data_IF_304120044733
#
_entry.id   IF_304120044733
#
_cell.length_a   1.000
_cell.length_b   1.000
_cell.length_c   1.000
_cell.angle_alpha   90.00
_cell.angle_beta   90.00
_cell.angle_gamma   90.00
#
_symmetry.space_group_name_H-M   'P 1'
#
loop_
_entity.id
_entity.type
_entity.pdbx_description
1 polymer ?
#
# COMPACT_ATOMS: atom_id res chain seq x y z
N UNK A 1 56.34 10.50 -63.73
CA UNK A 1 56.05 8.91 -62.93
C UNK A 1 56.15 9.06 -61.07
N UNK A 2 56.84 10.40 -60.63
CA UNK A 2 56.64 10.22 -59.14
C UNK A 2 55.55 10.86 -58.70
N UNK A 3 54.54 11.83 -59.35
CA UNK A 3 53.34 12.02 -59.05
C UNK A 3 52.04 10.64 -58.75
N UNK A 4 52.46 9.73 -59.80
CA UNK A 4 51.45 8.47 -59.59
C UNK A 4 51.58 7.62 -58.78
N UNK A 5 52.72 7.44 -57.71
CA UNK A 5 52.76 6.85 -56.67
C UNK A 5 52.98 7.07 -55.87
N UNK A 6 53.00 8.48 -55.75
CA UNK A 6 52.20 9.06 -54.10
C UNK A 6 50.66 8.79 -54.23
N UNK A 7 49.87 8.68 -55.44
CA UNK A 7 47.90 8.67 -55.08
C UNK A 7 48.05 7.40 -54.61
N UNK A 8 48.59 6.61 -55.13
CA UNK A 8 48.63 5.00 -54.71
C UNK A 8 48.89 5.01 -53.22
N UNK A 9 50.13 5.67 -52.45
CA UNK A 9 50.42 5.40 -51.42
C UNK A 9 49.32 5.83 -50.25
N UNK A 10 48.77 7.13 -50.52
CA UNK A 10 48.13 7.36 -49.88
C UNK A 10 46.29 7.09 -49.77
N UNK A 11 45.99 6.34 -50.93
CA UNK A 11 44.90 5.82 -51.47
C UNK A 11 44.87 4.45 -50.31
N UNK A 12 46.31 3.63 -50.41
CA UNK A 12 46.23 2.55 -49.76
C UNK A 12 46.51 2.71 -47.99
N UNK A 13 46.96 4.11 -47.56
CA UNK A 13 46.38 4.26 -45.87
C UNK A 13 45.41 4.35 -45.87
N UNK A 14 44.78 5.23 -46.13
CA UNK A 14 43.41 5.67 -45.95
C UNK A 14 42.46 4.52 -46.54
N UNK A 15 42.30 3.31 -47.40
CA UNK A 15 41.96 2.20 -47.35
C UNK A 15 42.01 1.16 -45.79
N UNK A 16 43.60 1.13 -45.58
CA UNK A 16 43.80 0.31 -44.53
C UNK A 16 43.33 0.82 -42.61
N UNK A 17 43.33 2.12 -42.75
CA UNK A 17 42.70 2.66 -41.39
C UNK A 17 40.94 2.40 -41.44
N UNK A 18 40.63 2.76 -42.96
CA UNK A 18 38.70 2.35 -43.10
C UNK A 18 38.67 1.06 -43.06
N UNK A 19 39.46 0.04 -42.86
CA UNK A 19 39.44 -1.50 -42.65
C UNK A 19 39.12 -1.48 -40.98
N UNK A 20 40.33 -0.59 -40.83
CA UNK A 20 40.76 -1.11 -38.92
C UNK A 20 39.77 -0.61 -38.11
N UNK A 21 38.52 0.90 -38.81
CA UNK A 21 37.47 1.39 -38.09
C UNK A 21 36.31 0.81 -38.26
N UNK A 22 36.23 -0.23 -39.37
CA UNK A 22 35.23 -1.25 -39.44
C UNK A 22 35.00 -1.98 -38.83
N UNK A 23 36.65 -2.74 -38.45
CA UNK A 23 36.98 -3.98 -37.40
C UNK A 23 36.28 -3.17 -35.88
N UNK A 24 37.09 -2.11 -35.87
CA UNK A 24 36.74 -1.54 -34.07
C UNK A 24 35.57 -1.37 -33.99
N UNK A 25 34.25 -1.33 -35.17
CA UNK A 25 33.20 -1.39 -34.76
C UNK A 25 31.93 -2.56 -35.02
N UNK A 26 33.07 -3.77 -35.09
CA UNK A 26 32.30 -4.92 -35.03
C UNK A 26 32.86 -5.95 -33.89
N UNK A 27 33.81 -5.39 -32.92
CA UNK A 27 34.41 -6.12 -31.86
C UNK A 27 34.38 -5.02 -30.39
N UNK A 28 33.06 -4.74 -30.67
CA UNK A 28 32.05 -4.20 -29.33
C UNK A 28 31.55 -5.78 -29.04
N UNK A 29 31.84 -6.32 -28.01
CA UNK A 29 31.19 -7.47 -27.56
C UNK A 29 29.66 -6.44 -27.39
N UNK A 30 28.73 -7.15 -27.76
CA UNK A 30 27.37 -7.01 -27.19
C UNK A 30 27.47 -7.68 -26.09
N UNK A 31 27.47 -6.42 -25.08
CA UNK A 31 26.99 -6.73 -23.71
C UNK A 31 25.50 -7.33 -23.97
N UNK A 32 25.38 -8.11 -23.95
CA UNK A 32 23.75 -8.49 -24.55
C UNK A 32 23.38 -8.61 -22.36
N UNK A 33 23.12 -7.30 -22.15
CA UNK A 33 22.42 -7.62 -20.66
C UNK A 33 21.58 -8.87 -20.14
N UNK A 34 22.31 -9.76 -19.79
CA UNK A 34 21.60 -11.21 -19.45
C UNK A 34 20.77 -10.52 -18.26
N UNK A 35 19.40 -10.47 -18.95
CA UNK A 35 17.62 -10.16 -18.32
C UNK A 35 18.29 -11.19 -17.65
N UNK A 36 17.89 -11.49 -16.07
CA UNK A 36 18.01 -12.52 -15.22
C UNK A 36 17.21 -13.11 -15.65
N UNK A 37 16.73 -14.44 -15.78
CA UNK A 37 15.46 -15.01 -15.78
C UNK A 37 14.73 -15.31 -15.04
N UNK A 38 13.49 -14.47 -14.96
CA UNK A 38 12.45 -14.69 -14.05
C UNK A 38 12.36 -16.03 -13.31
N UNK A 39 12.43 -16.24 -11.85
CA UNK A 39 12.26 -17.26 -11.18
C UNK A 39 10.89 -17.98 -12.06
N UNK A 40 10.60 -19.18 -11.49
CA UNK A 40 9.71 -19.58 -11.95
C UNK A 40 8.94 -19.91 -10.68
N UNK A 41 7.13 -20.27 -10.66
CA UNK A 41 6.51 -19.67 -10.08
C UNK A 41 6.24 -20.50 -8.65
N UNK A 42 7.23 -21.99 -8.81
CA UNK A 42 7.54 -22.42 -7.91
C UNK A 42 8.46 -22.05 -6.75
N UNK A 43 9.66 -21.70 -7.26
CA UNK A 43 10.47 -21.05 -6.64
C UNK A 43 9.82 -19.34 -5.94
N UNK A 44 9.80 -18.58 -6.55
CA UNK A 44 9.01 -17.99 -5.86
C UNK A 44 8.04 -18.24 -4.70
N UNK A 45 7.04 -19.36 -4.93
CA UNK A 45 6.28 -19.80 -4.16
C UNK A 45 7.23 -20.52 -2.37
N UNK A 46 8.22 -20.95 -2.97
CA UNK A 46 9.18 -21.40 -2.00
C UNK A 46 10.04 -20.20 -1.21
N UNK A 47 10.30 -19.33 -1.67
CA UNK A 47 11.00 -17.96 -1.05
C UNK A 47 10.48 -17.20 -0.29
N UNK A 48 8.40 -17.11 -0.59
CA UNK A 48 7.53 -16.60 -0.25
C UNK A 48 7.18 -17.26 1.51
N UNK A 49 7.13 -18.50 1.08
CA UNK A 49 6.97 -19.55 2.30
C UNK A 49 8.00 -19.71 3.52
N UNK A 50 9.27 -19.41 2.89
CA UNK A 50 10.21 -19.09 3.68
C UNK A 50 10.05 -18.07 4.58
N UNK A 51 9.48 -16.95 4.41
CA UNK A 51 9.76 -15.72 4.58
C UNK A 51 8.60 -15.36 5.57
N UNK A 52 7.41 -16.35 5.86
CA UNK A 52 6.28 -15.76 6.02
C UNK A 52 5.74 -16.51 6.65
N UNK A 53 4.97 -16.13 7.57
CA UNK A 53 4.49 -17.09 9.06
C UNK A 53 2.72 -16.40 9.37
N UNK A 54 2.20 -17.19 10.42
CA UNK A 54 0.79 -17.00 10.61
C UNK A 54 1.14 -15.99 12.46
N UNK A 55 0.42 -14.88 12.30
CA UNK A 55 0.24 -13.96 13.21
C UNK A 55 -0.64 -14.70 14.61
N UNK A 56 -0.23 -14.68 15.59
CA UNK A 56 -0.88 -15.45 17.12
C UNK A 56 -0.86 -14.58 18.18
N UNK A 57 -2.28 -14.62 18.46
CA UNK A 57 -2.13 -13.52 19.82
C UNK A 57 -2.71 -14.54 20.90
N UNK A 58 -2.56 -15.08 21.94
CA UNK A 58 -2.51 -15.62 22.65
C UNK A 58 -2.81 -17.67 22.29
N UNK A 59 -2.10 -17.68 21.23
CA UNK A 59 -2.26 -19.11 20.60
C UNK A 59 -3.42 -19.55 19.07
N UNK A 60 -3.78 -18.00 19.19
CA UNK A 60 -4.92 -17.93 18.24
C UNK A 60 -4.72 -17.50 16.88
N UNK A 61 -4.73 -17.80 15.78
CA UNK A 61 -4.69 -17.35 14.25
C UNK A 61 -5.43 -16.23 14.21
N UNK A 62 -4.86 -14.96 13.68
CA UNK A 62 -5.27 -13.54 13.85
C UNK A 62 -4.98 -13.45 12.88
N UNK A 63 -4.05 -13.82 11.73
CA UNK A 63 -3.50 -13.04 10.55
C UNK A 63 -2.18 -14.12 9.89
N UNK A 64 -1.41 -13.11 9.20
CA UNK A 64 -0.17 -13.56 8.51
C UNK A 64 0.68 -11.97 8.34
N UNK A 65 1.81 -12.36 8.60
CA UNK A 65 2.95 -11.64 8.52
C UNK A 65 4.39 -12.02 7.58
N UNK A 66 5.31 -11.38 7.76
CA UNK A 66 6.61 -11.75 6.72
C UNK A 66 7.65 -10.96 7.23
N UNK A 67 8.96 -11.28 7.36
CA UNK A 67 10.17 -10.94 7.01
C UNK A 67 10.54 -9.72 6.22
N UNK A 68 10.96 -8.95 6.62
CA UNK A 68 11.36 -7.65 5.68
C UNK A 68 13.18 -7.54 5.57
N UNK A 69 13.52 -7.90 6.65
CA UNK A 69 14.99 -7.85 6.76
C UNK A 69 15.50 -9.48 7.06
N UNK A 70 17.10 -9.43 7.16
CA UNK A 70 18.18 -10.58 8.14
C UNK A 70 18.08 -10.87 9.24
N UNK A 71 17.62 -9.32 9.98
CA UNK A 71 17.58 -9.22 11.40
C UNK A 71 16.64 -9.54 12.33
N UNK A 72 15.57 -10.04 11.67
CA UNK A 72 14.43 -10.14 11.92
C UNK A 72 13.14 -9.52 12.33
N UNK A 73 12.96 -8.14 11.38
CA UNK A 73 11.87 -7.29 11.59
C UNK A 73 10.88 -8.00 10.59
N UNK A 74 9.97 -7.46 11.09
CA UNK A 74 8.42 -8.46 10.06
C UNK A 74 7.41 -7.68 10.04
N UNK A 75 6.49 -7.76 8.88
CA UNK A 75 5.46 -6.64 8.81
C UNK A 75 4.28 -7.43 9.41
N UNK A 76 3.13 -6.83 9.60
CA UNK A 76 1.69 -7.59 9.87
C UNK A 76 0.86 -6.23 9.96
N UNK A 77 -0.31 -6.93 9.64
CA UNK A 77 -1.60 -5.56 10.06
C UNK A 77 -1.82 -5.17 11.74
N UNK A 78 -2.03 -3.56 11.63
CA UNK A 78 -2.75 -3.25 12.93
C UNK A 78 -3.64 -4.22 13.73
N UNK A 79 -4.78 -4.03 12.74
CA UNK A 79 -6.19 -4.60 13.05
C UNK A 79 -5.78 -6.15 13.60
N UNK A 80 -4.81 -7.13 13.35
CA UNK A 80 -4.82 -8.36 14.15
C UNK A 80 -3.75 -8.18 15.27
N UNK A 81 -2.51 -7.25 14.89
CA UNK A 81 -1.23 -6.81 16.46
C UNK A 81 -2.02 -6.19 17.44
N UNK A 82 -2.87 -5.33 17.44
CA UNK A 82 -3.88 -4.36 18.42
C UNK A 82 -4.50 -5.24 19.75
N UNK A 83 -4.48 -6.36 19.15
CA UNK A 83 -5.64 -7.22 20.10
C UNK A 83 -4.64 -7.42 21.26
N UNK A 84 -4.62 -7.80 22.45
CA UNK A 84 -4.11 -7.47 23.47
C UNK A 84 -3.96 -9.39 24.08
N UNK A 85 -2.50 -9.65 24.56
CA UNK A 85 -2.46 -11.06 24.40
C UNK A 85 -0.59 -11.10 24.35
N UNK A 86 -0.40 -12.59 24.25
CA UNK A 86 0.84 -12.79 24.02
C UNK A 86 1.23 -12.93 22.32
N UNK A 87 1.82 -11.93 21.57
CA UNK A 87 1.95 -12.14 20.81
C UNK A 87 3.63 -12.83 19.76
N UNK A 88 2.82 -13.90 19.17
CA UNK A 88 3.82 -15.09 18.84
C UNK A 88 3.52 -15.39 17.03
N UNK A 89 4.38 -15.74 16.27
CA UNK A 89 4.47 -15.84 15.00
C UNK A 89 5.22 -17.40 14.97
N UNK A 90 4.58 -18.01 13.93
CA UNK A 90 4.52 -19.56 14.08
C UNK A 90 4.88 -19.59 12.35
N UNK A 91 5.79 -20.65 11.32
CA UNK A 91 5.80 -21.29 10.65
C UNK A 91 6.42 -22.63 10.68
N UNK A 92 6.22 -23.06 9.46
CA UNK A 92 7.04 -24.64 9.59
C UNK A 92 8.46 -24.88 9.51
N UNK A 93 9.18 -23.35 8.94
CA UNK A 93 10.78 -22.83 9.27
C UNK A 93 11.42 -22.65 10.73
N UNK A 94 10.80 -21.46 11.22
CA UNK A 94 11.17 -21.14 12.48
C UNK A 94 10.43 -21.74 13.06
N UNK A 95 9.50 -22.75 13.73
CA UNK A 95 8.62 -22.96 14.44
C UNK A 95 7.97 -22.08 15.39
N UNK A 96 7.79 -21.81 16.67
CA UNK A 96 6.81 -21.11 17.10
C UNK A 96 7.60 -19.88 17.77
N UNK A 97 7.61 -18.65 17.36
CA UNK A 97 9.19 -17.56 18.18
C UNK A 97 8.05 -16.39 19.13
N UNK A 98 8.20 -16.03 20.09
CA UNK A 98 7.71 -14.33 20.65
C UNK A 98 8.05 -13.45 19.78
N UNK A 99 6.91 -12.61 19.60
CA UNK A 99 7.52 -11.41 18.87
C UNK A 99 7.35 -10.19 19.64
N UNK A 100 8.02 -9.10 19.14
CA UNK A 100 7.57 -8.01 20.13
C UNK A 100 7.20 -6.77 19.08
N UNK A 101 6.15 -6.18 19.27
CA UNK A 101 5.84 -4.37 18.31
C UNK A 101 6.92 -3.69 18.96
N UNK A 102 7.18 -3.12 17.59
CA UNK A 102 7.98 -1.74 17.59
C UNK A 102 7.44 -0.93 17.17
N UNK A 103 6.56 -0.69 15.98
CA UNK A 103 6.01 0.64 15.85
C UNK A 103 4.58 0.04 15.04
N UNK A 104 3.70 1.24 14.85
CA UNK A 104 2.49 1.25 14.06
C UNK A 104 2.71 2.36 13.15
N UNK A 105 2.05 1.99 12.39
CA UNK A 105 1.39 2.98 10.86
C UNK A 105 -0.44 3.13 11.17
N UNK A 106 -1.29 3.68 11.59
CA UNK A 106 -2.73 3.64 11.72
C UNK A 106 -3.18 3.93 10.15
N UNK A 107 -2.35 5.16 9.69
CA UNK A 107 -2.84 5.46 8.23
C UNK A 107 -3.03 4.44 7.18
N UNK A 108 -2.09 3.40 7.81
CA UNK A 108 -1.90 2.27 6.66
C UNK A 108 -2.40 0.64 7.16
N UNK A 109 -2.71 0.61 8.35
CA UNK A 109 -3.12 -0.41 9.14
C UNK A 109 -2.08 -1.30 9.70
N UNK A 110 -0.83 -0.99 9.07
CA UNK A 110 0.70 -1.41 9.29
C UNK A 110 1.06 -1.33 10.86
N UNK A 111 1.57 -2.68 11.13
CA UNK A 111 2.45 -2.64 12.32
C UNK A 111 4.23 -3.81 12.01
N UNK A 112 4.91 -3.14 12.67
CA UNK A 112 6.62 -3.39 12.57
C UNK A 112 6.98 -4.14 13.65
N UNK A 113 7.10 -5.51 13.70
CA UNK A 113 7.28 -6.61 14.97
C UNK A 113 8.74 -7.05 14.95
N UNK A 114 9.27 -7.42 16.03
CA UNK A 114 11.02 -7.95 15.93
C UNK A 114 10.74 -9.17 16.52
N UNK A 115 11.23 -10.35 16.05
CA UNK A 115 11.61 -11.65 15.92
C UNK A 115 12.77 -11.88 16.87
N UNK A 116 12.98 -12.64 17.57
CA UNK A 116 14.31 -12.69 18.80
C UNK A 116 15.39 -13.15 18.04
N UNK A 117 16.49 -12.17 18.61
CA UNK A 117 17.90 -12.19 18.14
C UNK A 117 18.24 -14.22 17.79
N UNK A 118 19.23 -14.44 16.50
CA UNK A 118 19.42 -15.89 16.20
C UNK A 118 20.74 -15.59 15.78
N UNK A 119 21.78 -17.00 15.13
CA UNK A 119 23.18 -16.66 15.03
C UNK A 119 22.89 -17.18 13.33
N UNK A 120 21.56 -17.74 13.00
CA UNK A 120 21.45 -17.52 11.46
C UNK A 120 20.81 -16.33 11.25
N UNK A 121 21.09 -15.87 9.71
CA UNK A 121 20.19 -14.63 9.34
C UNK A 121 19.05 -15.45 8.98
N UNK A 122 17.44 -14.40 9.23
CA UNK A 122 16.58 -14.95 8.92
C UNK A 122 16.04 -14.72 7.44
N UNK A 123 15.72 -15.70 7.04
CA UNK A 123 14.97 -15.81 5.54
C UNK A 123 14.27 -14.24 5.13
N UNK A 124 14.40 -13.50 4.48
CA UNK A 124 13.29 -12.13 4.04
C UNK A 124 13.04 -11.85 2.50
N UNK A 125 12.10 -11.23 2.88
CA UNK A 125 11.70 -10.53 1.33
C UNK A 125 11.96 -9.29 1.25
N UNK A 126 12.81 -8.18 -0.01
CA UNK A 126 13.06 -7.53 0.20
C UNK A 126 11.46 -6.06 -0.11
N UNK A 127 11.86 -5.35 0.19
CA UNK A 127 10.46 -4.22 0.13
C UNK A 127 10.55 -3.50 -1.16
N UNK A 128 9.99 -3.74 -2.20
CA UNK A 128 10.46 -3.10 -3.37
C UNK A 128 10.10 -1.35 -3.18
N UNK A 129 11.00 -0.60 -3.77
CA UNK A 129 11.32 0.78 -3.63
C UNK A 129 10.21 1.71 -4.64
N UNK A 130 9.71 0.66 -5.59
CA UNK A 130 8.42 1.36 -6.51
C UNK A 130 7.00 0.63 -6.00
N UNK A 131 6.03 1.42 -6.81
CA UNK A 131 4.49 0.36 -6.71
C UNK A 131 4.34 -0.17 -7.71
N UNK A 132 3.61 -1.28 -7.72
CA UNK A 132 3.58 -1.97 -8.87
C UNK A 132 2.25 -0.90 -10.20
N UNK A 133 2.41 -1.25 -11.00
CA UNK A 133 1.01 -0.80 -11.83
C UNK A 133 0.62 -1.23 -12.44
N UNK A 134 -0.58 -0.63 -12.60
CA UNK A 134 -1.98 -1.24 -13.55
C UNK A 134 -1.51 -2.86 -14.34
N UNK A 135 -2.70 -3.86 -14.16
CA UNK A 135 -2.42 -5.13 -14.89
C UNK A 135 -1.04 -5.73 -14.19
N UNK A 136 -0.31 -4.75 -13.52
CA UNK A 136 0.87 -6.22 -13.07
C UNK A 136 0.51 -7.37 -12.34
N UNK A 137 1.10 -8.21 -12.34
CA UNK A 137 0.66 -9.68 -11.76
C UNK A 137 1.70 -9.47 -10.60
N UNK A 138 0.72 -9.81 -9.34
CA UNK A 138 1.42 -10.12 -7.95
C UNK A 138 0.79 -10.84 -7.36
N UNK A 139 1.65 -11.64 -6.26
CA UNK A 139 1.29 -12.79 -5.82
C UNK A 139 1.58 -12.79 -4.30
N UNK A 140 0.71 -13.45 -3.44
CA UNK A 140 0.23 -13.25 -2.11
C UNK A 140 0.47 -14.31 -1.59
N UNK A 141 1.42 -14.49 -0.43
CA UNK A 141 1.40 -15.56 0.62
C UNK A 141 0.52 -15.72 1.82
N UNK A 142 -0.31 -16.33 2.18
CA UNK A 142 -1.29 -15.89 3.41
C UNK A 142 -2.16 -17.25 3.89
N UNK A 143 -2.48 -16.59 4.74
CA UNK A 143 -2.95 -18.82 5.95
C UNK A 143 -4.56 -18.48 5.80
N UNK A 144 -5.38 -18.38 4.62
CA UNK A 144 -6.65 -17.97 4.66
C UNK A 144 -7.72 -19.85 5.69
N UNK A 145 -8.52 -18.82 6.25
CA UNK A 145 -9.30 -19.95 6.86
C UNK A 145 -8.70 -20.93 7.19
N UNK A 146 -7.57 -20.96 8.32
CA UNK A 146 -6.72 -21.91 8.34
C UNK A 146 -5.52 -22.33 7.59
N UNK A 147 -5.84 -22.33 6.53
CA UNK A 147 -4.92 -23.16 5.45
C UNK A 147 -3.59 -22.44 5.35
N UNK A 148 -2.67 -23.00 5.99
CA UNK A 148 -1.35 -22.64 5.79
C UNK A 148 -0.53 -22.09 4.23
N UNK A 149 0.19 -21.33 4.33
CA UNK A 149 0.93 -21.00 2.91
C UNK A 149 0.13 -20.97 1.70
N UNK A 150 -0.84 -20.29 1.52
CA UNK A 150 -2.01 -20.54 0.19
C UNK A 150 -1.37 -19.21 -0.32
N UNK A 151 -0.75 -19.99 -2.00
CA UNK A 151 -0.27 -18.84 -2.95
C UNK A 151 -1.96 -18.65 -3.64
N UNK A 152 -1.72 -17.25 -3.48
CA UNK A 152 -3.09 -16.28 -4.36
C UNK A 152 -2.29 -15.44 -5.42
N UNK A 153 -2.94 -15.48 -6.59
CA UNK A 153 -2.53 -14.59 -7.65
C UNK A 153 -3.22 -13.80 -7.87
N UNK A 154 -3.27 -12.36 -8.52
CA UNK A 154 -3.68 -11.28 -8.31
C UNK A 154 -2.70 -10.26 -9.46
N UNK A 155 -3.92 -9.12 -9.85
CA UNK A 155 -3.01 -8.23 -10.70
C UNK A 155 -3.83 -7.07 -9.97
N UNK A 156 -3.00 -5.88 -10.29
CA UNK A 156 -2.66 -4.68 -9.82
C UNK A 156 -3.99 -3.78 -10.42
N UNK A 157 -5.42 -3.48 -9.80
CA UNK A 157 -6.30 -2.87 -10.48
C UNK A 157 -6.45 -2.05 -10.86
N UNK A 158 -5.88 -0.80 -10.36
CA UNK A 158 -6.15 0.57 -10.33
C UNK A 158 -5.04 1.51 -10.80
N UNK A 159 -4.70 2.50 -11.12
CA UNK A 159 -3.37 3.37 -10.87
C UNK A 159 -3.20 4.31 -9.29
N UNK A 160 -2.08 3.92 -8.94
CA UNK A 160 -2.19 4.58 -7.67
C UNK A 160 -2.69 3.77 -6.26
N UNK A 161 -2.46 4.88 -5.16
CA UNK A 161 -3.29 4.58 -4.16
C UNK A 161 -4.48 5.32 -4.27
N UNK A 162 -5.51 4.74 -3.35
CA UNK A 162 -6.82 4.96 -3.31
C UNK A 162 -6.75 4.82 -0.77
N UNK A 163 -8.28 5.61 -0.56
CA UNK A 163 -8.36 5.56 0.28
C UNK A 163 -9.67 4.61 0.66
N UNK A 164 -9.56 3.44 1.76
CA UNK A 164 -10.89 2.91 2.55
C UNK A 164 -11.38 3.63 3.78
N UNK A 165 -12.33 3.56 4.54
CA UNK A 165 -12.81 3.55 5.19
C UNK A 165 -12.98 2.19 6.66
N UNK A 166 -11.64 2.04 7.12
CA UNK A 166 -11.96 0.76 7.86
C UNK A 166 -11.19 0.74 9.21
N UNK A 167 -12.65 0.28 10.37
CA UNK A 167 -11.46 0.41 11.45
C UNK A 167 -11.67 1.97 12.05
N UNK A 168 -12.23 3.03 11.93
CA UNK A 168 -13.10 4.27 12.26
C UNK A 168 -11.94 4.99 11.50
N UNK A 169 -11.48 4.52 10.36
CA UNK A 169 -10.42 5.52 10.16
C UNK A 169 -9.86 5.22 8.31
N UNK A 170 -9.71 5.67 7.52
CA UNK A 170 -9.28 5.88 6.36
C UNK A 170 -7.95 5.13 6.04
N UNK A 171 -7.59 4.43 5.48
CA UNK A 171 -6.35 3.32 5.31
C UNK A 171 -5.72 3.42 4.18
N UNK A 172 -4.72 4.17 3.77
CA UNK A 172 -4.31 3.58 2.05
C UNK A 172 -3.81 2.78 1.86
N UNK A 173 -4.05 2.16 0.24
CA UNK A 173 -3.80 0.99 -0.14
C UNK A 173 -3.66 1.13 -1.85
N UNK A 174 -3.97 0.20 -2.28
CA UNK A 174 -4.08 -0.19 -3.72
C UNK A 174 -4.60 -1.27 -4.21
N UNK A 175 -5.55 -0.96 -5.29
CA UNK A 175 -6.45 -2.12 -5.47
C UNK A 175 -6.03 -3.49 -6.39
N UNK A 176 -6.39 -4.51 -5.96
CA UNK A 176 -5.89 -5.71 -6.35
C UNK A 176 -6.93 -6.52 -6.61
N UNK A 177 -7.16 -7.18 -8.25
CA UNK A 177 -8.15 -7.82 -8.60
C UNK A 177 -7.76 -9.15 -8.08
N UNK A 178 -8.32 -9.83 -7.01
CA UNK A 178 -8.36 -10.91 -6.19
C UNK A 178 -9.10 -11.41 -5.41
N UNK A 179 -9.06 -12.21 -5.14
CA UNK A 179 -9.96 -13.02 -4.02
C UNK A 179 -8.98 -13.53 -3.00
N UNK A 180 -9.25 -12.92 -1.43
CA UNK A 180 -8.18 -12.76 -0.58
C UNK A 180 -9.37 -13.34 0.54
N UNK A 181 -9.65 -14.19 1.25
CA UNK A 181 -10.45 -14.91 2.51
C UNK A 181 -9.84 -14.31 3.92
N UNK A 182 -10.24 -14.37 4.82
CA UNK A 182 -9.58 -13.99 6.23
C UNK A 182 -8.67 -14.86 6.65
N UNK A 183 -7.88 -14.38 6.87
CA UNK A 183 -6.50 -15.03 7.49
C UNK A 183 -5.36 -14.75 6.74
N UNK A 184 -5.61 -13.99 5.76
CA UNK A 184 -4.70 -13.50 4.34
C UNK A 184 -4.08 -12.35 5.11
N UNK A 185 -4.63 -11.24 5.81
CA UNK A 185 -4.43 -10.13 6.29
C UNK A 185 -3.15 -9.91 6.98
N UNK A 186 -2.11 -9.16 6.57
CA UNK A 186 -0.98 -8.96 6.97
C UNK A 186 0.37 -9.85 5.89
N UNK A 187 -0.52 -10.60 4.91
CA UNK A 187 0.35 -11.44 3.74
C UNK A 187 0.91 -10.34 3.08
N UNK A 188 2.29 -10.85 2.17
CA UNK A 188 3.05 -10.09 1.30
C UNK A 188 2.33 -10.58 -0.05
N UNK A 189 2.25 -9.15 -0.38
CA UNK A 189 1.82 -9.46 -2.11
C UNK A 189 3.07 -9.15 -2.59
N UNK A 190 3.88 -9.65 -3.46
CA UNK A 190 5.07 -9.71 -4.24
C UNK A 190 4.63 -9.85 -5.88
N UNK A 191 6.13 -9.28 -6.30
CA UNK A 191 6.49 -9.34 -7.59
C UNK A 191 7.04 -10.87 -8.29
N UNK A 192 7.17 -11.06 -9.36
CA UNK A 192 7.96 -11.82 -9.69
C UNK A 192 9.24 -12.46 -9.53
N UNK A 193 9.68 -11.31 -9.10
CA UNK A 193 11.61 -11.16 -8.50
C UNK A 193 11.05 -12.03 -7.35
N UNK A 194 10.30 -11.98 -6.69
CA UNK A 194 10.34 -12.05 -4.98
C UNK A 194 10.43 -10.56 -3.97
N UNK A 195 10.20 -9.50 -5.03
CA UNK A 195 9.95 -7.93 -3.75
C UNK A 195 8.90 -8.18 -3.48
N UNK A 196 8.43 -7.76 -2.26
CA UNK A 196 7.27 -7.18 -1.65
C UNK A 196 6.66 -5.27 -2.41
N UNK A 197 5.52 -5.99 -3.22
CA UNK A 197 5.22 -4.76 -3.76
C UNK A 197 3.96 -4.02 -2.60
N UNK A 198 3.34 -4.83 -1.73
CA UNK A 198 2.58 -4.37 -0.93
C UNK A 198 2.77 -5.35 0.18
N UNK A 199 1.27 -5.37 1.30
CA UNK A 199 1.07 -6.26 2.39
C UNK A 199 -0.71 -6.06 1.99
N UNK A 200 -1.05 -7.45 2.39
CA UNK A 200 -2.93 -7.40 2.39
C UNK A 200 -3.48 -6.90 3.54
N UNK A 201 -4.41 -6.01 3.49
CA UNK A 201 -4.53 -5.00 4.26
C UNK A 201 -6.49 -5.70 4.76
N UNK A 202 -6.96 -5.85 3.33
CA UNK A 202 -8.85 -5.91 3.64
C UNK A 202 -8.92 -6.25 2.31
N UNK A 203 -10.03 -6.84 2.03
CA UNK A 203 -11.05 -7.62 0.80
C UNK A 203 -12.25 -6.99 1.13
N UNK A 204 -12.82 -5.91 -0.09
CA UNK A 204 -13.86 -5.44 -0.30
C UNK A 204 -14.95 -6.91 0.28
N UNK A 205 -15.92 -6.34 0.71
CA UNK A 205 -16.96 -7.83 1.30
C UNK A 205 -18.35 -6.95 1.43
N UNK A 206 -19.33 -7.51 0.50
CA UNK A 206 -20.80 -7.11 0.74
C UNK A 206 -21.60 -8.17 1.36
N UNK A 207 -23.01 -8.28 2.15
CA UNK A 207 -23.68 -9.33 2.44
C UNK A 207 -23.68 -11.07 1.75
N UNK A 208 -23.32 -10.19 0.45
CA UNK A 208 -23.44 -11.56 -0.66
C UNK A 208 -21.72 -12.23 -0.60
N UNK A 209 -20.68 -11.85 0.42
CA UNK A 209 -19.84 -12.02 0.10
C UNK A 209 -18.26 -11.78 -0.75
N UNK A 210 -17.50 -11.41 -0.30
CA UNK A 210 -16.34 -11.17 -1.09
C UNK A 210 -16.17 -11.19 -2.49
N UNK A 211 -16.06 -9.56 -2.65
CA UNK A 211 -16.08 -9.35 -4.31
C UNK A 211 -15.28 -9.30 -5.41
N UNK A 212 -13.89 -9.79 -4.77
CA UNK A 212 -12.67 -10.18 -5.69
C UNK A 212 -12.02 -8.95 -5.82
N UNK A 213 -12.31 -8.16 -4.92
CA UNK A 213 -10.97 -6.90 -4.65
C UNK A 213 -10.50 -6.87 -3.45
N UNK A 214 -9.22 -6.96 -3.20
CA UNK A 214 -8.47 -6.75 -2.41
C UNK A 214 -7.96 -5.49 -2.09
N UNK A 215 -7.03 -4.53 -1.06
CA UNK A 215 -6.50 -3.73 -0.65
C UNK A 215 -5.31 -4.09 -0.52
N UNK A 216 -4.00 -3.75 -0.63
CA UNK A 216 -3.25 -4.01 -0.25
C UNK A 216 -1.96 -2.90 0.39
N UNK A 217 -1.47 -2.56 1.50
CA UNK A 217 -0.89 -1.52 1.72
C UNK A 217 0.38 -1.56 1.01
N UNK A 218 0.79 0.27 0.78
CA UNK A 218 2.02 0.53 -0.41
C UNK A 218 3.21 0.22 0.53
N UNK A 219 4.37 -0.72 -0.88
CA UNK A 219 5.47 -0.96 0.01
C UNK A 219 6.41 0.55 0.69
N UNK A 220 6.19 1.92 0.09
CA UNK A 220 6.74 2.53 1.03
C UNK A 220 6.10 2.80 1.90
N UNK A 221 4.94 2.41 2.55
CA UNK A 221 4.78 2.61 4.18
C UNK A 221 5.59 1.69 5.15
N UNK A 222 5.15 0.36 4.31
CA UNK A 222 6.61 -0.49 5.07
C UNK A 222 8.03 -0.27 5.55
N UNK A 223 8.45 0.57 4.52
CA UNK A 223 9.99 0.88 4.70
C UNK A 223 10.05 2.58 5.69
N UNK A 224 8.94 2.79 5.27
CA UNK A 224 9.36 4.33 6.06
C UNK A 224 9.02 3.35 7.60
N UNK A 225 8.11 3.07 7.82
CA UNK A 225 8.15 2.40 9.21
C UNK A 225 8.78 1.82 9.90
N UNK A 226 9.86 0.70 8.88
CA UNK A 226 11.16 0.14 8.88
C UNK A 226 12.28 0.85 9.12
N UNK A 227 12.37 2.75 8.73
CA UNK A 227 13.18 3.06 8.70
C UNK A 227 13.09 3.95 10.30
N UNK A 228 12.35 4.35 10.18
CA UNK A 228 11.62 5.23 11.32
C UNK A 228 11.39 4.41 13.41
N UNK A 229 10.67 3.20 12.82
CA UNK A 229 10.63 2.42 14.24
C UNK A 229 10.00 3.62 15.08
N UNK A 230 9.43 4.06 14.67
CA UNK A 230 8.39 4.91 15.52
C UNK A 230 6.73 5.12 15.13
N UNK A 231 6.15 5.26 16.28
CA UNK A 231 4.51 5.30 16.01
C UNK A 231 4.29 6.59 14.77
N UNK A 232 3.25 6.17 14.00
CA UNK A 232 2.82 6.85 12.69
C UNK A 232 1.42 7.29 13.10
N UNK A 233 0.91 8.55 13.27
CA UNK A 233 -0.20 8.95 13.73
C UNK A 233 -0.79 9.85 12.60
N UNK A 234 -1.14 9.81 11.92
CA UNK A 234 -2.28 10.79 10.83
C UNK A 234 -2.85 11.24 12.02
N UNK A 235 -3.49 13.10 11.17
CA UNK A 235 -4.64 13.79 11.17
C UNK A 235 -5.43 13.35 11.13
N UNK A 236 -6.91 12.82 12.10
CA UNK A 236 -7.89 12.54 11.49
C UNK A 236 -8.77 13.56 12.10
N UNK A 237 -10.63 14.07 11.36
CA UNK A 237 -11.44 14.57 11.74
C UNK A 237 -12.51 13.60 12.57
N UNK A 238 -11.85 12.04 12.97
CA UNK A 238 -12.73 11.39 13.20
C UNK A 238 -14.35 10.88 12.78
N UNK A 239 -14.74 11.40 11.41
CA UNK A 239 -15.48 11.20 9.96
C UNK A 239 -15.27 10.83 9.00
N UNK A 240 -15.96 9.55 8.66
CA UNK A 240 -15.92 9.51 7.07
C UNK A 240 -16.76 10.55 6.28
N UNK A 241 -16.19 10.48 4.73
CA UNK A 241 -16.93 11.34 3.77
C UNK A 241 -17.11 10.35 2.68
N UNK A 242 -18.15 10.24 2.22
CA UNK A 242 -18.57 9.63 0.97
C UNK A 242 -19.11 10.78 -0.37
N UNK A 243 -18.69 10.14 -1.87
CA UNK A 243 -19.68 10.52 -2.49
C UNK A 243 -21.12 11.28 -2.67
N UNK A 244 -21.48 12.25 -3.04
CA UNK A 244 -23.08 12.28 -3.19
C UNK A 244 -23.87 11.29 -4.09
N UNK A 245 -22.87 10.94 -5.41
CA UNK A 245 -23.68 10.00 -6.61
C UNK A 245 -23.36 8.48 -5.88
N UNK A 246 -22.55 8.08 -4.65
CA UNK A 246 -22.68 7.21 -4.34
C UNK A 246 -23.80 6.69 -3.28
N UNK A 247 -24.82 7.55 -2.58
CA UNK A 247 -25.57 7.83 -2.07
C UNK A 247 -27.00 7.12 -2.97
N UNK A 248 -28.00 6.73 -1.43
CA UNK A 248 -29.18 6.25 -1.55
C UNK A 248 -30.26 7.36 -2.80
N UNK A 249 -30.84 6.86 -3.95
CA UNK A 249 -31.33 7.62 -4.46
C UNK A 249 -32.52 8.47 -3.94
N UNK A 250 -33.13 8.01 -2.59
CA UNK A 250 -33.79 8.91 -1.97
C UNK A 250 -33.29 10.48 -1.18
N UNK A 251 -31.95 10.25 -0.39
CA UNK A 251 -31.47 10.88 -0.13
C UNK A 251 -30.96 12.05 -1.12
N UNK A 252 -30.48 11.63 -2.05
CA UNK A 252 -30.01 12.80 -3.21
C UNK A 252 -31.00 13.45 -4.07
N UNK A 253 -32.26 13.25 -4.12
CA UNK A 253 -33.69 13.49 -3.70
C UNK A 253 -33.74 14.65 -3.00
N UNK A 254 -32.97 14.95 -1.74
CA UNK A 254 -33.45 15.65 -0.66
C UNK A 254 -32.17 16.89 -0.99
N UNK A 255 -31.07 16.77 -1.39
CA UNK A 255 -30.39 17.61 -1.53
C UNK A 255 -30.30 18.60 -2.95
N UNK A 256 -30.53 19.89 -3.19
CA UNK A 256 -30.26 21.09 -3.59
C UNK A 256 -30.08 20.32 -5.32
N UNK A 257 -30.11 20.80 -6.49
CA UNK A 257 -30.10 20.33 -7.52
C UNK A 257 -28.33 20.65 -7.65
N UNK A 258 -27.64 20.42 -8.51
CA UNK A 258 -26.56 21.21 -8.94
C UNK A 258 -25.71 20.69 -7.57
N UNK A 259 -25.55 20.65 -5.78
CA UNK A 259 -24.79 20.47 -5.02
C UNK A 259 -23.28 19.53 -5.11
N UNK A 260 -22.33 20.24 -4.56
CA UNK A 260 -20.79 19.76 -4.94
C UNK A 260 -20.70 19.60 -3.31
N UNK A 261 -19.85 18.23 -3.29
CA UNK A 261 -19.54 18.10 -1.83
C UNK A 261 -19.29 16.32 -1.58
N UNK A 262 -18.70 16.46 -0.86
CA UNK A 262 -19.25 15.03 -0.08
C UNK A 262 -20.00 14.97 1.19
N UNK A 263 -20.23 14.01 1.47
CA UNK A 263 -21.44 13.52 2.24
C UNK A 263 -20.74 13.05 4.00
N UNK A 264 -21.14 13.56 5.01
CA UNK A 264 -20.31 13.24 6.01
C UNK A 264 -21.39 12.05 6.63
N UNK A 265 -20.58 10.87 7.14
CA UNK A 265 -20.81 9.43 6.98
C UNK A 265 -20.27 8.84 8.59
N UNK A 266 -20.58 8.27 9.17
CA UNK A 266 -19.36 7.51 10.41
C UNK A 266 -19.11 8.84 11.45
N UNK A 267 -20.09 9.67 11.59
CA UNK A 267 -19.34 11.10 12.83
C UNK A 267 -19.05 9.98 14.17
N UNK A 268 -17.74 10.19 14.54
CA UNK A 268 -17.47 9.71 15.93
C UNK A 268 -18.35 11.01 16.93
N UNK A 269 -19.31 10.59 17.99
CA UNK A 269 -20.03 11.69 18.69
C UNK A 269 -18.88 12.58 19.46
N UNK A 270 -17.88 12.29 20.08
CA UNK A 270 -17.49 12.78 20.93
C UNK A 270 -15.95 12.69 20.19
N UNK A 271 -16.00 13.05 18.60
CA UNK A 271 -15.10 13.34 17.61
C UNK A 271 -14.89 15.09 17.79
N UNK A 272 -13.39 14.94 17.06
CA UNK A 272 -12.83 16.48 16.99
C UNK A 272 -14.44 17.27 15.60
N UNK A 273 -14.10 16.57 14.84
CA UNK A 273 -15.47 17.12 13.98
C UNK A 273 -16.58 17.40 14.49
N UNK A 274 -17.06 16.66 15.56
CA UNK A 274 -18.49 16.83 16.15
C UNK A 274 -18.20 17.69 16.85
N UNK A 275 -17.54 17.94 17.83
CA UNK A 275 -17.11 18.91 18.62
C UNK A 275 -17.10 20.52 18.19
N UNK A 276 -17.13 20.48 16.45
CA UNK A 276 -16.92 21.81 16.26
C UNK A 276 -17.97 22.01 15.40
N UNK A 277 -18.67 21.18 15.70
CA UNK A 277 -20.05 21.18 14.74
C UNK A 277 -20.92 20.61 13.56
N UNK A 278 -20.08 19.98 13.07
CA UNK A 278 -20.14 18.65 11.66
C UNK A 278 -21.23 17.93 12.41
N UNK A 279 -22.40 17.69 11.71
CA UNK A 279 -22.91 16.65 11.74
C UNK A 279 -23.18 15.38 11.01
N UNK A 280 -24.04 14.62 10.92
CA UNK A 280 -23.92 13.51 10.60
C UNK A 280 -25.21 13.91 9.04
N UNK A 281 -24.72 13.51 8.07
CA UNK A 281 -25.24 14.00 6.46
C UNK A 281 -25.35 15.13 6.50
N UNK A 282 -24.40 16.13 6.94
CA UNK A 282 -23.94 17.22 6.56
C UNK A 282 -23.32 16.88 4.73
N UNK A 283 -23.40 18.32 4.43
CA UNK A 283 -22.30 17.99 3.19
C UNK A 283 -21.32 18.94 3.17
N UNK A 284 -20.39 18.47 2.92
CA UNK A 284 -18.99 19.29 3.35
C UNK A 284 -18.89 20.06 1.60
N UNK A 285 -18.94 21.00 1.42
CA UNK A 285 -18.91 21.84 0.29
C UNK A 285 -17.67 22.15 -0.56
N UNK A 286 -17.05 22.85 1.09
CA UNK A 286 -15.55 23.10 0.66
C UNK A 286 -14.41 22.57 1.45
N UNK A 287 -13.33 22.57 1.43
CA UNK A 287 -12.39 22.46 2.17
C UNK A 287 -11.13 23.31 2.26
N UNK A 288 -10.87 24.23 2.72
CA UNK A 288 -9.94 25.24 3.46
C UNK A 288 -10.06 26.08 2.29
N UNK A 289 -11.29 25.84 1.49
CA UNK A 289 -11.77 27.07 0.60
C UNK A 289 -11.71 26.34 -0.62
N UNK A 290 -11.17 25.11 -1.19
CA UNK A 290 -11.68 24.77 -2.52
C UNK A 290 -12.98 23.78 -2.44
N UNK A 291 -13.29 23.68 -3.47
CA UNK A 291 -14.46 22.40 -3.85
C UNK A 291 -13.70 21.04 -3.83
N UNK A 292 -14.29 19.82 -2.86
CA UNK A 292 -13.71 18.55 -3.38
C UNK A 292 -15.04 17.73 -3.51
N UNK A 293 -14.81 17.24 -4.30
CA UNK A 293 -15.91 16.00 -4.71
C UNK A 293 -15.44 14.31 -4.66
N UNK A 294 -14.43 14.03 -4.25
CA UNK A 294 -14.14 12.84 -4.17
C UNK A 294 -13.36 12.63 -2.86
N UNK A 295 -13.71 11.60 -2.01
CA UNK A 295 -12.90 11.05 -1.00
C UNK A 295 -11.50 11.02 -0.76
N UNK A 296 -11.11 10.34 -2.35
CA UNK A 296 -9.28 10.32 -2.75
C UNK A 296 -9.26 11.96 -1.84
N UNK A 297 -9.40 12.56 -2.87
CA UNK A 297 -8.89 14.32 -2.94
C UNK A 297 -8.93 14.99 -1.82
N UNK A 298 -10.39 14.45 -0.94
CA UNK A 298 -10.18 15.27 0.12
C UNK A 298 -9.10 14.46 1.39
N UNK A 299 -8.80 13.10 1.24
CA UNK A 299 -8.07 12.62 2.41
C UNK A 299 -6.52 12.96 2.20
N UNK A 300 -6.65 12.63 1.03
CA UNK A 300 -4.99 13.38 0.52
C UNK A 300 -4.24 14.83 0.65
N UNK A 301 -5.68 15.61 1.28
CA UNK A 301 -5.58 17.01 1.26
C UNK A 301 -5.41 16.69 2.88
N UNK A 302 -6.24 15.80 3.51
CA UNK A 302 -6.13 16.02 5.25
C UNK A 302 -4.81 15.32 5.09
N UNK A 303 -4.06 14.38 4.62
CA UNK A 303 -2.61 13.61 4.92
C UNK A 303 -1.70 14.42 4.89
N UNK A 304 -1.87 15.48 4.09
CA UNK A 304 -0.78 16.76 4.27
C UNK A 304 -0.59 17.31 5.77
N UNK A 305 -1.98 17.45 6.80
CA UNK A 305 -2.26 17.58 7.59
C UNK A 305 -1.10 17.25 8.94
N UNK A 306 -0.38 17.77 9.71
CA UNK A 306 -0.42 17.27 11.12
C UNK A 306 -1.15 17.45 12.20
N UNK A 307 -1.61 16.11 13.14
CA UNK A 307 -2.31 16.61 14.78
C UNK A 307 -2.14 18.28 15.03
N UNK A 308 -2.60 18.76 15.32
CA UNK A 308 -2.88 20.08 15.68
C UNK A 308 -3.15 21.32 14.60
N UNK A 309 -3.17 21.07 13.58
CA UNK A 309 -3.42 21.68 12.82
C UNK A 309 -5.20 22.00 12.33
N UNK A 310 -5.58 23.44 11.82
CA UNK A 310 -6.68 23.43 11.72
C UNK A 310 -7.45 23.06 10.20
N UNK A 311 -8.24 22.60 10.06
CA UNK A 311 -8.58 22.50 9.17
C UNK A 311 -10.49 22.87 8.52
N UNK A 312 -10.45 24.45 8.28
CA UNK A 312 -12.05 24.91 7.67
C UNK A 312 -12.77 24.09 7.06
N UNK A 313 -13.96 23.89 7.39
CA UNK A 313 -14.98 23.25 6.14
C UNK A 313 -16.66 24.23 5.83
N UNK A 314 -16.89 24.21 4.96
CA UNK A 314 -17.69 24.66 4.51
C UNK A 314 -18.88 23.79 4.49
N UNK A 315 -19.81 24.00 5.19
CA UNK A 315 -20.91 22.64 5.60
C UNK A 315 -22.53 23.14 5.16
N UNK A 316 -23.11 22.61 4.45
CA UNK A 316 -24.45 22.21 4.33
C UNK A 316 -25.13 21.34 4.95
N UNK A 317 -26.38 21.51 5.48
CA UNK A 317 -27.15 20.88 6.09
C UNK A 317 -27.65 19.86 5.08
N UNK A 318 -28.36 18.50 5.39
CA UNK A 318 -28.94 17.52 4.26
C UNK A 318 -30.04 17.83 3.43
N UNK A 319 -31.34 18.82 3.62
CA UNK A 319 -31.83 19.45 3.31
C UNK A 319 -31.94 21.28 2.68
N UNK A 320 -30.04 21.25 2.52
CA UNK A 320 -30.26 22.62 2.38
C UNK A 320 -29.91 23.70 2.69
N UNK A 321 -31.16 23.30 4.18
CA UNK A 321 -31.63 25.00 4.91
C UNK A 321 -30.41 25.59 5.49
N UNK A 322 -29.56 25.11 5.67
CA UNK A 322 -28.18 25.58 6.83
C UNK A 322 -26.83 25.44 6.00
N UNK A 323 -26.01 26.56 5.79
CA UNK A 323 -24.90 26.63 5.81
C UNK A 323 -23.91 27.38 6.61
N UNK A 324 -22.79 26.85 7.08
CA UNK A 324 -22.14 27.20 7.86
C UNK A 324 -20.69 27.11 7.76
N UNK A 325 -19.54 27.54 8.40
CA UNK A 325 -18.35 27.75 8.03
C UNK A 325 -17.77 27.02 9.69
N UNK A 326 -16.98 26.38 9.96
CA UNK A 326 -16.41 25.43 11.33
C UNK A 326 -14.96 25.33 11.05
N UNK A 327 -14.06 25.59 11.99
CA UNK A 327 -13.07 25.33 12.06
C UNK A 327 -12.43 23.72 13.23
N UNK A 328 -12.45 23.11 12.18
CA UNK A 328 -11.68 21.76 13.01
C UNK A 328 -10.32 21.47 13.49
N UNK A 329 -9.77 21.19 14.39
CA UNK A 329 -8.68 21.18 15.21
C UNK A 329 -8.51 19.40 14.90
N UNK A 330 -7.11 19.12 13.93
CA UNK A 330 -7.11 18.01 14.26
C UNK A 330 -6.49 17.27 14.99
N UNK A 331 -6.65 15.94 15.45
CA UNK A 331 -6.35 15.09 16.36
C UNK A 331 -5.08 13.74 15.74
N UNK A 332 -4.39 13.56 16.59
CA UNK A 332 -3.87 12.17 16.34
C UNK A 332 -5.02 10.94 16.06
N UNK A 333 -4.77 10.05 15.01
CA UNK A 333 -5.56 8.70 15.20
C UNK A 333 -4.71 7.89 16.03
N UNK A 334 -5.14 7.73 17.15
CA UNK A 334 -4.66 6.90 18.13
C UNK A 334 -5.23 5.45 17.86
#
# INVERSE_FOLDING_TARGET
TRIIENRLFVMNLNFTYFLLIVMSLFLHPAFSEQKEAKPTLGKLYEKMAEASFEILINGRLEGTGFLIDQDGHAATVWHAAKRKGNLEVRSQILGRLSAKIIAHDRGHDLTLIELPSRDKPYPYLPVSKKNAGPGHPVYLMGTPIFRHQVFITGHVARKGTTFEYFDGNFVEGIHVAALTPGGCSGGPWSNRMGEVVGMQAASMTLPSGHQGIATMIPPKAIRQLLEKKENIFPATLQMAVEEIWGQDGNYIKTIPQGTKGLVVRQLQKEGTAAKAGVKEWDIVLKVDGRIIEETDTFIRHLRRKVPGDLLRLELMSKDGSDKRKVKVKLSPLK
#
